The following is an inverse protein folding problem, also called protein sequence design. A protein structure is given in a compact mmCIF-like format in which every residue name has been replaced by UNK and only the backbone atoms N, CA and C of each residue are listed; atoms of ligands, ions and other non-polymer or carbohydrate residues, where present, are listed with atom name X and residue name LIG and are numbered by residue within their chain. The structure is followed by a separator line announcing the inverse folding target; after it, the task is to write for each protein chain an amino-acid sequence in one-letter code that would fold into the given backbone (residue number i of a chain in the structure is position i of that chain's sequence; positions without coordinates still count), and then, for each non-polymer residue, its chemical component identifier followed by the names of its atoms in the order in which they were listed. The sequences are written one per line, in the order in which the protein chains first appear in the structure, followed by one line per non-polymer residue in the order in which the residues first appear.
data_IF_160656424729
#
_entry.id   IF_160656424729
#
_cell.length_a   1.000
_cell.length_b   1.000
_cell.length_c   1.000
_cell.angle_alpha   90.00
_cell.angle_beta   90.00
_cell.angle_gamma   90.00
#
_symmetry.space_group_name_H-M   'P 1'
#
loop_
_entity.id
_entity.type
_entity.pdbx_description
1 polymer ?
#
# COMPACT_ATOMS: atom_id res chain seq x y z
N UNK A 1 -34.36 39.99 -0.27
CA UNK A 1 -34.06 38.88 -0.50
C UNK A 1 -32.99 38.58 -1.49
N UNK A 2 -31.72 37.99 -0.77
CA UNK A 2 -30.81 37.78 -2.00
C UNK A 2 -31.00 36.55 -2.80
N UNK A 3 -30.83 36.43 -3.83
CA UNK A 3 -31.17 35.29 -5.02
C UNK A 3 -29.66 34.59 -4.52
N UNK A 4 -28.39 35.08 -3.86
CA UNK A 4 -27.31 34.17 -3.75
C UNK A 4 -27.20 32.61 -2.89
N UNK A 5 -28.72 32.61 -1.84
CA UNK A 5 -29.35 31.33 -1.27
C UNK A 5 -29.99 30.34 -2.34
N UNK A 6 -29.82 30.68 -3.71
CA UNK A 6 -30.17 29.59 -4.59
C UNK A 6 -29.27 29.20 -5.96
N UNK A 7 -28.01 29.62 -5.29
CA UNK A 7 -26.93 29.02 -6.32
C UNK A 7 -26.52 27.49 -5.70
N UNK A 8 -27.09 26.71 -6.21
CA UNK A 8 -26.64 25.34 -6.30
C UNK A 8 -25.09 25.07 -5.95
N UNK A 9 -24.38 24.95 -4.58
CA UNK A 9 -23.33 24.78 -4.67
C UNK A 9 -22.63 24.15 -5.72
N UNK A 10 -21.97 24.35 -6.86
CA UNK A 10 -21.66 23.50 -7.93
C UNK A 10 -20.35 23.18 -7.08
N UNK A 11 -20.46 21.78 -6.95
CA UNK A 11 -19.09 20.88 -6.52
C UNK A 11 -18.19 21.29 -7.60
N UNK A 12 -16.82 22.41 -7.49
CA UNK A 12 -16.06 22.25 -8.69
C UNK A 12 -15.86 20.54 -8.85
N UNK A 13 -15.93 20.26 -9.84
CA UNK A 13 -15.18 18.80 -10.37
C UNK A 13 -13.83 19.59 -9.96
N UNK A 14 -13.71 18.32 -9.00
CA UNK A 14 -12.43 18.06 -7.95
C UNK A 14 -11.29 17.80 -9.12
N UNK A 15 -10.49 18.54 -9.69
CA UNK A 15 -9.34 18.01 -10.44
C UNK A 15 -8.26 17.57 -9.68
N UNK A 16 -7.90 16.38 -10.57
CA UNK A 16 -6.85 14.91 -9.85
C UNK A 16 -5.29 16.10 -9.75
N UNK A 17 -4.92 15.84 -8.71
CA UNK A 17 -3.52 16.62 -8.70
C UNK A 17 -2.35 15.71 -9.39
N UNK A 18 -2.41 16.03 -10.85
CA UNK A 18 -1.24 14.86 -11.28
C UNK A 18 -0.03 14.68 -10.88
N UNK A 19 0.80 15.77 -10.09
CA UNK A 19 2.39 15.20 -9.66
C UNK A 19 2.03 14.88 -8.14
N UNK A 20 0.99 15.11 -7.83
CA UNK A 20 0.54 14.25 -6.61
C UNK A 20 -0.15 12.61 -6.96
N UNK A 21 -0.45 12.30 -7.52
CA UNK A 21 -1.04 11.06 -8.51
C UNK A 21 0.14 10.26 -8.57
N UNK A 22 1.38 11.05 -9.62
CA UNK A 22 2.38 10.06 -9.99
C UNK A 22 3.18 10.16 -9.01
N UNK A 23 3.07 11.00 -7.66
CA UNK A 23 4.19 10.52 -6.71
C UNK A 23 3.91 9.07 -5.96
N UNK A 24 2.32 9.26 -5.69
CA UNK A 24 1.57 8.38 -5.33
C UNK A 24 1.74 6.90 -5.84
N UNK A 25 1.86 6.41 -6.99
CA UNK A 25 2.60 5.01 -7.91
C UNK A 25 3.97 5.31 -7.85
N UNK A 26 4.96 6.35 -7.86
CA UNK A 26 6.32 6.22 -8.07
C UNK A 26 6.83 5.83 -6.76
N UNK A 27 6.09 7.20 -5.85
CA UNK A 27 6.51 6.59 -4.39
C UNK A 27 6.40 4.93 -3.70
N UNK A 28 5.17 4.42 -4.09
CA UNK A 28 5.06 2.95 -3.94
C UNK A 28 6.09 1.93 -4.43
N UNK A 29 6.31 2.13 -6.03
CA UNK A 29 7.27 1.52 -6.52
C UNK A 29 8.86 1.61 -6.33
N UNK A 30 9.19 2.45 -5.33
CA UNK A 30 10.65 3.17 -4.86
C UNK A 30 10.57 2.75 -3.68
N UNK A 31 9.45 2.54 -2.84
CA UNK A 31 9.37 2.10 -1.43
C UNK A 31 9.37 0.56 -1.73
N UNK A 32 8.90 0.02 -2.08
CA UNK A 32 8.89 -1.64 -2.91
C UNK A 32 10.22 -1.75 -2.93
N UNK A 33 10.69 -1.41 -4.16
CA UNK A 33 12.22 -1.84 -4.94
C UNK A 33 13.69 -1.47 -3.81
N UNK A 34 13.13 -0.64 -3.14
CA UNK A 34 14.11 -0.47 -1.75
C UNK A 34 14.30 -0.86 -0.79
N UNK A 35 12.73 -1.38 -0.47
CA UNK A 35 12.67 -2.51 0.49
C UNK A 35 13.07 -3.31 0.48
N UNK A 36 12.87 -4.15 -0.60
CA UNK A 36 13.23 -5.36 -1.00
C UNK A 36 14.41 -5.60 -0.61
N UNK A 37 15.63 -4.98 -0.61
CA UNK A 37 16.89 -4.84 0.11
C UNK A 37 17.11 -5.35 1.33
N UNK A 38 15.88 -5.23 2.00
CA UNK A 38 16.10 -5.32 3.81
C UNK A 38 14.37 -5.94 4.22
N UNK A 39 14.27 -6.31 3.42
CA UNK A 39 13.24 -7.64 3.15
C UNK A 39 13.46 -8.92 3.95
N UNK A 40 12.52 -8.96 5.23
CA UNK A 40 12.63 -10.66 6.06
C UNK A 40 14.11 -10.64 6.74
N UNK A 41 15.15 -9.50 6.50
CA UNK A 41 15.82 -8.80 7.63
C UNK A 41 15.66 -8.38 9.06
N UNK A 42 16.12 -8.86 10.09
CA UNK A 42 16.01 -8.73 11.38
C UNK A 42 17.28 -7.14 11.59
N UNK A 43 16.86 -5.90 12.20
CA UNK A 43 17.34 -5.35 12.74
C UNK A 43 18.98 -5.25 12.70
N UNK A 44 19.20 -6.17 13.26
CA UNK A 44 20.95 -7.08 13.50
C UNK A 44 21.59 -6.75 12.13
N UNK A 45 20.88 -7.85 11.79
CA UNK A 45 21.26 -7.80 10.19
C UNK A 45 20.89 -6.98 8.84
N UNK A 46 19.87 -5.83 9.39
CA UNK A 46 20.27 -4.58 8.72
C UNK A 46 21.48 -3.94 8.73
N UNK A 47 21.77 -3.60 10.08
CA UNK A 47 22.89 -2.92 10.57
C UNK A 47 24.28 -3.57 10.22
N UNK A 48 24.09 -4.96 9.78
CA UNK A 48 25.57 -5.95 9.51
C UNK A 48 25.86 -5.42 7.80
N UNK A 49 24.87 -5.22 7.16
CA UNK A 49 24.57 -5.62 5.68
C UNK A 49 24.73 -4.07 5.44
N UNK A 50 23.85 -3.14 5.83
CA UNK A 50 24.24 -1.68 6.07
C UNK A 50 24.42 -0.91 6.78
N UNK A 51 25.41 -1.00 7.15
CA UNK A 51 26.38 -0.55 8.42
C UNK A 51 25.95 1.31 8.49
N UNK A 52 26.14 1.84 7.22
CA UNK A 52 25.84 3.16 6.88
C UNK A 52 24.08 3.06 6.34
N UNK A 53 23.40 2.78 6.43
CA UNK A 53 21.82 2.18 6.39
C UNK A 53 22.03 2.23 4.91
N UNK A 54 20.48 1.48 4.43
CA UNK A 54 20.29 1.46 3.08
C UNK A 54 19.94 2.22 2.32
N UNK A 55 20.20 3.09 1.63
CA UNK A 55 20.07 4.25 0.70
C UNK A 55 20.12 4.78 -0.84
N UNK A 56 20.78 2.94 -1.24
CA UNK A 56 20.06 3.15 -2.73
C UNK A 56 20.38 1.65 -3.39
N UNK A 57 19.80 1.63 -4.32
CA UNK A 57 19.06 -0.10 -4.96
C UNK A 57 20.92 -0.86 -5.13
N UNK A 58 21.76 -0.23 -5.68
CA UNK A 58 23.24 -0.51 -5.68
C UNK A 58 23.93 -1.31 -4.47
N UNK A 59 23.47 -0.97 -2.91
CA UNK A 59 24.05 -1.34 -2.35
C UNK A 59 23.11 -2.86 -1.86
N UNK A 60 22.07 -3.41 -2.05
CA UNK A 60 21.12 -4.40 -2.33
C UNK A 60 21.90 -5.46 -2.15
N UNK A 61 21.96 -6.28 -1.23
CA UNK A 61 22.70 -7.52 -0.93
C UNK A 61 21.88 -8.47 -1.72
N UNK A 62 22.40 -9.26 -2.68
CA UNK A 62 22.02 -10.57 -3.66
C UNK A 62 22.19 -11.50 -3.11
N UNK A 63 21.72 -12.03 -2.14
CA UNK A 63 21.40 -13.42 -1.35
C UNK A 63 20.79 -14.54 -2.02
N UNK A 64 20.51 -15.59 -1.70
CA UNK A 64 19.47 -16.49 -2.46
C UNK A 64 18.34 -16.13 -2.77
N UNK A 65 17.55 -15.53 -1.91
CA UNK A 65 16.09 -14.68 -1.90
C UNK A 65 15.99 -13.68 -3.01
N UNK A 66 17.00 -12.53 -3.07
CA UNK A 66 16.85 -11.10 -3.59
C UNK A 66 17.62 -11.21 -4.88
N UNK A 67 18.06 -12.10 -5.51
CA UNK A 67 19.03 -12.56 -6.48
C UNK A 67 18.43 -13.05 -7.98
N UNK A 68 17.33 -13.41 -7.44
CA UNK A 68 15.90 -13.36 -8.37
C UNK A 68 15.25 -12.30 -9.34
N UNK A 69 15.50 -10.99 -8.16
CA UNK A 69 15.15 -9.75 -9.11
C UNK A 69 16.49 -8.87 -9.37
N UNK A 70 16.60 -7.74 -10.43
CA UNK A 70 17.50 -6.63 -10.17
C UNK A 70 17.48 -5.94 -9.26
N UNK A 71 18.26 -5.37 -9.42
CA UNK A 71 18.77 -4.40 -8.35
C UNK A 71 17.84 -3.08 -8.98
N UNK A 72 16.85 -2.27 -7.97
CA UNK A 72 15.58 -1.54 -8.20
C UNK A 72 14.48 -2.02 -9.15
N UNK A 73 14.68 -3.49 -9.36
CA UNK A 73 12.82 -3.91 -9.09
C UNK A 73 12.23 -4.04 -8.12
N UNK A 74 10.73 -4.35 -7.93
CA UNK A 74 9.79 -4.27 -7.72
C UNK A 74 9.05 -5.95 -7.39
N UNK A 75 8.01 -5.53 -6.64
CA UNK A 75 8.15 -7.12 -5.93
C UNK A 75 6.36 -7.32 -6.30
N UNK A 76 5.62 -8.28 -5.80
CA UNK A 76 4.46 -8.23 -5.93
C UNK A 76 3.39 -7.04 -5.62
N UNK A 77 4.06 -6.31 -5.17
CA UNK A 77 3.13 -5.12 -4.43
C UNK A 77 2.97 -4.17 -5.42
N UNK A 78 3.82 -3.85 -6.13
CA UNK A 78 3.29 -3.19 -7.09
C UNK A 78 3.19 -3.84 -8.12
N UNK A 79 3.43 -5.02 -8.74
CA UNK A 79 2.63 -5.69 -9.79
C UNK A 79 1.39 -5.50 -9.39
N UNK A 80 0.71 -6.04 -8.70
CA UNK A 80 -0.34 -6.13 -8.29
C UNK A 80 -1.38 -4.89 -8.09
N UNK A 81 -0.99 -3.61 -7.45
CA UNK A 81 -1.11 -2.49 -8.01
C UNK A 81 -1.28 -1.98 -9.76
N UNK A 82 -0.15 -2.43 -10.11
CA UNK A 82 -0.44 -2.01 -11.60
C UNK A 82 -1.61 -3.52 -12.12
N UNK A 83 -1.77 -4.53 -11.79
CA UNK A 83 -3.39 -4.91 -12.15
C UNK A 83 -4.55 -4.22 -12.08
N UNK A 84 -4.59 -3.37 -10.58
CA UNK A 84 -5.90 -3.02 -10.35
C UNK A 84 -5.35 -1.48 -11.17
N UNK A 85 -4.56 -0.74 -11.45
CA UNK A 85 -4.43 0.44 -12.31
C UNK A 85 -5.13 0.31 -14.01
N UNK A 86 -4.09 -0.82 -14.38
CA UNK A 86 -4.43 -1.12 -16.35
C UNK A 86 -6.26 -1.66 -16.00
N UNK A 87 -6.74 -2.35 -15.07
CA UNK A 87 -8.42 -2.47 -14.80
C UNK A 87 -9.43 -1.19 -15.01
N UNK A 88 -8.72 -0.30 -14.12
CA UNK A 88 -8.79 1.15 -14.05
C UNK A 88 -9.27 1.67 -15.23
N UNK A 89 -8.17 1.89 -16.18
CA UNK A 89 -7.24 2.61 -17.49
C UNK A 89 -8.43 1.91 -18.03
N UNK A 90 -8.81 0.38 -18.38
CA UNK A 90 -9.82 -0.66 -18.93
C UNK A 90 -11.39 -0.19 -19.01
N UNK A 91 -11.80 0.31 -17.52
CA UNK A 91 -12.87 0.10 -17.41
C UNK A 91 -13.98 1.30 -16.86
N UNK A 92 -12.39 2.55 -17.15
CA UNK A 92 -13.05 3.95 -15.63
C UNK A 92 -12.99 3.72 -14.60
N UNK A 93 -13.59 2.71 -13.95
CA UNK A 93 -13.61 2.34 -12.64
C UNK A 93 -12.73 0.89 -11.92
N UNK A 94 -12.78 1.15 -10.60
CA UNK A 94 -12.31 -0.22 -9.86
C UNK A 94 -13.20 -1.33 -10.33
N UNK A 95 -13.45 -1.80 -11.47
CA UNK A 95 -14.55 -3.08 -11.62
C UNK A 95 -13.22 -4.45 -11.08
N UNK A 96 -14.01 -5.18 -10.41
CA UNK A 96 -13.55 -6.11 -9.26
C UNK A 96 -13.63 -7.46 -10.12
N UNK A 97 -14.37 -7.87 -10.99
CA UNK A 97 -14.29 -8.92 -12.46
C UNK A 97 -13.02 -8.65 -12.65
N UNK A 98 -12.70 -7.57 -13.62
CA UNK A 98 -11.57 -7.49 -14.23
C UNK A 98 -10.23 -6.91 -13.69
N UNK A 99 -10.63 -6.52 -12.47
CA UNK A 99 -9.19 -6.97 -11.57
C UNK A 99 -8.53 -8.29 -11.32
N UNK A 100 -9.69 -9.03 -10.96
CA UNK A 100 -9.71 -10.50 -10.63
C UNK A 100 -9.29 -11.06 -12.03
N UNK A 101 -9.61 -10.94 -12.87
CA UNK A 101 -9.03 -11.33 -13.75
C UNK A 101 -7.46 -10.96 -13.82
N UNK A 102 -6.98 -10.22 -14.13
CA UNK A 102 -5.81 -9.45 -13.71
C UNK A 102 -5.12 -9.84 -13.11
N UNK A 103 -5.25 -9.90 -11.74
CA UNK A 103 -4.88 -10.50 -10.94
C UNK A 103 -4.63 -12.01 -10.87
N UNK A 104 -5.40 -13.25 -11.92
CA UNK A 104 -5.24 -14.58 -12.14
C UNK A 104 -4.55 -14.78 -13.45
N UNK A 105 -4.26 -13.56 -14.61
CA UNK A 105 -3.31 -13.61 -15.39
C UNK A 105 -2.06 -13.31 -14.99
N UNK A 106 -1.57 -12.35 -13.78
CA UNK A 106 -0.38 -11.74 -13.21
C UNK A 106 0.23 -13.74 -12.28
N UNK A 107 -0.61 -13.74 -11.90
CA UNK A 107 -0.34 -15.40 -11.41
C UNK A 107 0.07 -16.45 -11.89
N UNK A 108 -0.60 -16.56 -13.38
CA UNK A 108 -0.26 -17.48 -14.26
C UNK A 108 0.55 -17.21 -15.38
N UNK A 109 0.95 -15.76 -14.88
CA UNK A 109 2.79 -15.59 -15.72
C UNK A 109 3.95 -15.82 -14.69
N UNK A 110 3.36 -16.38 -13.75
CA UNK A 110 4.64 -16.74 -13.04
C UNK A 110 5.53 -16.14 -12.07
N UNK A 111 4.91 -15.21 -11.18
CA UNK A 111 5.86 -14.22 -10.40
C UNK A 111 6.45 -14.21 -9.37
N UNK A 112 7.71 -13.78 -9.60
CA UNK A 112 8.85 -14.35 -8.54
C UNK A 112 8.28 -14.06 -7.25
N UNK A 113 7.40 -13.38 -6.80
CA UNK A 113 7.38 -13.44 -5.64
C UNK A 113 5.73 -13.48 -5.13
N UNK A 114 5.07 -13.76 -4.56
CA UNK A 114 3.30 -13.74 -3.95
C UNK A 114 3.48 -14.64 -2.53
N UNK A 115 2.35 -13.35 -1.95
CA UNK A 115 2.25 -13.65 -0.46
C UNK A 115 1.75 -15.16 -0.73
N UNK A 116 1.49 -15.77 0.97
CA UNK A 116 0.66 -17.28 0.72
C UNK A 116 -0.69 -17.01 0.44
N UNK A 117 -1.18 -16.45 1.21
CA UNK A 117 -2.73 -16.03 1.05
C UNK A 117 -3.35 -15.35 0.09
N UNK A 118 -2.59 -14.78 -0.96
CA UNK A 118 -2.98 -14.62 -2.03
C UNK A 118 -2.79 -15.67 -2.89
N UNK A 119 -1.74 -16.53 -2.91
CA UNK A 119 -1.49 -17.79 -3.71
C UNK A 119 -2.58 -18.48 -3.28
N UNK A 120 -3.06 -18.68 -2.24
CA UNK A 120 -4.33 -19.46 -1.58
C UNK A 120 -5.53 -19.46 -2.62
N UNK A 121 -5.91 -17.89 -2.37
CA UNK A 121 -7.03 -17.51 -2.86
C UNK A 121 -7.10 -17.57 -4.02
N UNK A 122 -6.38 -17.25 -4.86
CA UNK A 122 -5.96 -17.08 -6.73
C UNK A 122 -6.10 -18.54 -7.02
N UNK A 123 -5.86 -18.97 -6.21
CA UNK A 123 -5.21 -20.47 -6.65
C UNK A 123 -7.18 -21.88 -7.04
N UNK A 124 -7.92 -20.99 -5.75
CA UNK A 124 -9.29 -21.82 -6.33
C UNK A 124 -10.07 -21.65 -7.66
N UNK A 125 -10.30 -22.70 -8.09
CA UNK A 125 -10.90 -23.23 -9.47
C UNK A 125 -11.73 -22.14 -10.00
N UNK A 126 -12.82 -22.08 -8.98
CA UNK A 126 -14.11 -20.50 -9.41
C UNK A 126 -13.31 -19.19 -9.00
N UNK A 127 -12.11 -18.76 -8.84
CA UNK A 127 -11.86 -17.43 -8.10
C UNK A 127 -12.40 -16.65 -9.40
N UNK A 128 -12.11 -16.66 -10.59
CA UNK A 128 -12.61 -15.45 -11.37
C UNK A 128 -13.94 -15.14 -11.67
N UNK A 129 -14.80 -16.36 -11.46
CA UNK A 129 -16.51 -16.07 -11.40
C UNK A 129 -17.35 -15.76 -9.96
N UNK A 130 -16.23 -15.89 -8.80
CA UNK A 130 -16.46 -15.65 -7.53
C UNK A 130 -15.27 -15.07 -6.12
N UNK A 131 -14.52 -14.19 -7.21
CA UNK A 131 -13.60 -13.79 -6.52
C UNK A 131 -13.60 -13.38 -4.76
N UNK A 132 -14.79 -13.14 -4.31
CA UNK A 132 -14.63 -12.09 -3.07
C UNK A 132 -14.89 -13.88 -1.89
N UNK A 133 -16.06 -14.61 -2.65
CA UNK A 133 -16.10 -15.76 -2.10
C UNK A 133 -15.14 -16.80 -1.67
N UNK A 134 -14.00 -16.83 -3.13
CA UNK A 134 -12.70 -17.62 -2.51
C UNK A 134 -12.17 -16.72 -1.74
N UNK A 135 -11.87 -15.71 -1.22
CA UNK A 135 -10.98 -14.95 -0.09
C UNK A 135 -12.22 -15.35 0.98
N UNK A 136 -13.50 -14.97 0.79
CA UNK A 136 -14.33 -15.54 2.44
C UNK A 136 -13.84 -17.12 2.49
N UNK A 137 -14.20 -17.94 2.00
CA UNK A 137 -13.62 -19.09 2.07
C UNK A 137 -12.05 -19.60 2.77
N UNK A 138 -11.42 -18.77 2.05
CA UNK A 138 -9.35 -18.89 2.46
C UNK A 138 -10.05 -18.28 3.98
N UNK A 139 -10.27 -17.06 4.02
CA UNK A 139 -10.30 -16.71 5.19
C UNK A 139 -10.76 -17.20 6.40
N UNK A 140 -12.19 -18.03 6.38
CA UNK A 140 -12.93 -18.89 7.32
C UNK A 140 -12.10 -20.50 7.04
N UNK A 141 -11.35 -20.61 6.28
CA UNK A 141 -10.49 -21.97 6.59
C UNK A 141 -8.93 -21.61 7.56
N UNK A 142 -9.08 -19.99 7.78
CA UNK A 142 -7.53 -20.11 8.76
C UNK A 142 -8.06 -19.27 9.73
N UNK A 143 -9.66 -19.83 10.47
CA UNK A 143 -10.26 -19.88 11.62
C UNK A 143 -10.71 -18.08 11.72
N UNK A 144 -10.68 -17.41 10.74
CA UNK A 144 -10.49 -15.74 10.70
C UNK A 144 -9.63 -15.31 10.96
N UNK A 145 -8.04 -15.55 11.38
CA UNK A 145 -7.15 -14.85 11.60
C UNK A 145 -6.26 -14.31 10.81
N UNK A 146 -6.39 -14.72 9.36
CA UNK A 146 -5.24 -14.62 8.16
C UNK A 146 -5.70 -13.21 8.24
N UNK A 147 -4.96 -12.21 8.65
CA UNK A 147 -4.94 -10.59 8.51
C UNK A 147 -3.56 -10.05 7.76
N UNK A 148 -3.29 -11.03 6.71
CA UNK A 148 -1.92 -10.66 5.89
C UNK A 148 -2.34 -8.81 5.13
N UNK A 149 -1.24 -8.38 5.44
CA UNK A 149 -0.98 -6.96 4.20
C UNK A 149 -1.16 -7.18 2.95
N UNK A 150 -1.05 -8.08 2.05
CA UNK A 150 -1.38 -8.03 0.57
C UNK A 150 -2.73 -7.86 0.17
N UNK A 151 -3.45 -7.29 0.64
CA UNK A 151 -4.57 -6.46 0.53
C UNK A 151 -4.31 -5.08 0.33
N UNK A 152 -3.62 -4.48 1.41
CA UNK A 152 -2.95 -2.65 1.85
C UNK A 152 -2.37 -2.42 0.96
N UNK A 153 -1.18 -3.46 0.71
CA UNK A 153 0.24 -2.87 -0.43
C UNK A 153 0.06 -2.70 -1.85
N UNK A 154 -1.38 -2.72 -2.44
CA UNK A 154 -1.69 -2.95 -3.81
C UNK A 154 -2.58 -1.96 -3.97
N UNK A 155 -3.62 -1.68 -2.74
CA UNK A 155 -4.65 -0.22 -2.85
C UNK A 155 -4.67 1.03 -2.91
N UNK A 156 -3.41 1.76 -3.13
CA UNK A 156 -3.08 2.61 -2.63
C UNK A 156 -3.68 3.35 -4.12
N UNK A 157 -3.51 3.02 -5.55
CA UNK A 157 -4.05 3.39 -6.91
C UNK A 157 -5.64 3.81 -6.66
N UNK A 158 -6.39 2.98 -6.00
CA UNK A 158 -7.76 3.22 -5.54
C UNK A 158 -8.15 4.77 -5.16
N UNK A 159 -7.42 5.13 -3.97
CA UNK A 159 -7.64 6.73 -3.82
C UNK A 159 -6.99 7.39 -5.23
N UNK A 160 -6.67 7.46 -6.75
CA UNK A 160 -6.60 7.85 -7.39
C UNK A 160 -8.29 8.12 -8.42
N UNK A 161 -8.82 7.82 -7.85
CA UNK A 161 -10.22 7.36 -8.33
C UNK A 161 -11.14 8.80 -7.91
N UNK A 162 -12.05 9.60 -8.65
CA UNK A 162 -12.66 10.52 -8.55
C UNK A 162 -13.63 10.46 -7.63
N UNK A 163 -14.27 9.33 -7.40
CA UNK A 163 -15.42 8.73 -6.49
C UNK A 163 -15.49 7.50 -6.24
N UNK A 164 -16.46 6.96 -5.02
CA UNK A 164 -16.77 5.60 -4.70
C UNK A 164 -15.39 4.77 -4.10
N UNK A 165 -14.64 5.62 -3.76
CA UNK A 165 -12.92 5.56 -3.19
C UNK A 165 -13.66 4.06 -2.19
N UNK A 166 -14.05 4.64 -1.08
CA UNK A 166 -14.24 3.45 0.26
C UNK A 166 -14.91 1.93 -0.34
N UNK A 167 -16.05 2.08 -1.16
CA UNK A 167 -16.44 0.99 -1.51
C UNK A 167 -15.47 0.32 -2.67
N UNK A 168 -14.69 0.77 -3.71
CA UNK A 168 -13.83 0.23 -4.13
C UNK A 168 -12.90 -0.46 -3.72
N UNK A 169 -12.16 0.55 -2.47
CA UNK A 169 -10.99 -0.30 -1.73
C UNK A 169 -11.38 -1.63 -0.88
N UNK A 170 -12.93 -1.68 -0.36
CA UNK A 170 -13.23 -2.33 0.34
C UNK A 170 -13.50 -3.75 -0.96
N UNK A 171 -14.04 -3.50 -2.06
CA UNK A 171 -14.55 -4.40 -2.86
C UNK A 171 -12.97 -5.26 -3.91
N UNK A 172 -12.16 -4.33 -3.79
CA UNK A 172 -10.84 -4.91 -4.49
C UNK A 172 -10.03 -5.52 -3.09
N UNK A 173 -9.89 -5.21 -1.40
CA UNK A 173 -9.55 -5.93 -0.98
C UNK A 173 -10.07 -7.09 -1.00
N UNK A 174 -11.35 -7.08 -0.83
CA UNK A 174 -12.39 -8.48 -0.81
C UNK A 174 -11.92 -9.89 -2.00
N UNK A 175 -11.24 -9.05 -2.67
CA UNK A 175 -10.52 -10.18 -3.81
C UNK A 175 -9.71 -11.38 -3.44
N UNK A 176 -8.84 -11.06 -2.71
CA UNK A 176 -7.78 -11.87 -1.81
C UNK A 176 -8.04 -11.96 -0.11
N UNK A 177 -8.61 -10.73 0.01
CA UNK A 177 -8.06 -10.48 1.87
C UNK A 177 -9.46 -9.81 2.63
N UNK A 178 -10.35 -11.23 3.22
CA UNK A 178 -11.65 -10.72 3.52
C UNK A 178 -11.56 -10.26 4.98
N UNK A 179 -10.67 -10.32 5.89
CA UNK A 179 -10.64 -10.08 7.31
C UNK A 179 -10.49 -8.57 7.28
N UNK A 180 -11.91 -8.01 8.34
CA UNK A 180 -12.35 -6.72 8.56
C UNK A 180 -10.76 -6.00 8.75
N UNK A 181 -9.77 -6.23 9.42
CA UNK A 181 -8.72 -5.10 9.41
C UNK A 181 -7.58 -4.91 8.55
N UNK A 182 -7.81 -6.14 7.07
CA UNK A 182 -7.21 -5.71 6.19
C UNK A 182 -8.11 -4.73 5.62
N UNK A 183 -9.05 -4.85 5.33
CA UNK A 183 -10.19 -3.65 4.59
C UNK A 183 -10.50 -2.58 5.17
N UNK A 184 -10.08 -2.40 6.18
CA UNK A 184 -10.16 -1.17 7.54
C UNK A 184 -8.87 -0.39 6.76
N UNK A 185 -7.74 -0.91 6.43
CA UNK A 185 -6.44 -0.68 6.40
C UNK A 185 -6.69 -0.32 4.82
N UNK A 186 -7.05 -0.94 4.08
CA UNK A 186 -6.69 -0.47 2.77
C UNK A 186 -8.02 0.60 2.51
N UNK A 187 -8.98 0.95 3.03
CA UNK A 187 -9.64 2.15 2.95
C UNK A 187 -9.60 3.47 3.82
N UNK A 188 -8.38 3.28 4.96
CA UNK A 188 -7.83 4.25 5.25
C UNK A 188 -6.76 4.92 3.98
N UNK A 189 -5.97 3.97 3.90
CA UNK A 189 -4.89 4.38 2.49
C UNK A 189 -5.11 4.93 1.39
N UNK A 190 -6.42 4.16 1.11
CA UNK A 190 -7.09 4.87 -0.17
C UNK A 190 -7.50 6.53 0.29
N UNK A 191 -8.13 6.42 1.33
CA UNK A 191 -8.85 7.83 1.68
C UNK A 191 -8.31 9.03 2.18
N UNK A 192 -6.68 8.59 2.82
CA UNK A 192 -5.63 9.24 2.69
C UNK A 192 -5.46 9.85 1.48
N UNK A 193 -5.28 9.08 0.74
CA UNK A 193 -4.54 9.39 -0.90
C UNK A 193 -5.19 10.35 -1.42
N UNK A 194 -6.45 9.53 -1.31
CA UNK A 194 -7.85 10.57 -1.83
C UNK A 194 -8.02 12.08 -1.62
N UNK A 195 -7.62 12.26 -0.77
CA UNK A 195 -7.78 13.21 0.07
C UNK A 195 -6.74 14.54 -0.53
N UNK A 196 -5.61 13.79 -0.16
CA UNK A 196 -4.29 14.45 -0.61
C UNK A 196 -4.53 14.79 -2.10
N UNK A 197 -5.00 13.92 -2.96
CA UNK A 197 -4.59 14.33 -4.46
C UNK A 197 -5.67 14.93 -5.07
N UNK A 198 -6.82 15.02 -4.57
CA UNK A 198 -7.90 15.61 -4.85
C UNK A 198 -8.58 16.81 -4.17
N UNK A 199 -8.60 16.83 -2.59
CA UNK A 199 -8.84 18.13 -1.82
C UNK A 199 -7.35 18.67 -1.44
N UNK A 200 -6.24 18.42 -2.02
CA UNK A 200 -5.02 18.98 -1.26
C UNK A 200 -5.22 18.97 0.44
N UNK A 201 -5.69 18.04 0.80
CA UNK A 201 -6.39 18.22 2.63
C UNK A 201 -5.41 16.50 3.00
N UNK A 202 -4.78 17.45 4.08
CA UNK A 202 -4.68 16.10 5.23
C UNK A 202 -5.62 15.61 5.99
N UNK A 203 -6.11 14.04 6.11
CA UNK A 203 -6.49 13.74 6.78
C UNK A 203 -6.35 13.70 8.49
N UNK A 204 -7.39 14.21 9.31
CA UNK A 204 -6.69 14.17 10.59
C UNK A 204 -6.76 12.69 11.32
N UNK A 205 -6.18 13.30 12.77
CA UNK A 205 -6.28 11.65 13.35
C UNK A 205 -7.72 11.30 13.47
N UNK A 206 -8.53 12.17 14.43
CA UNK A 206 -9.76 11.66 14.69
C UNK A 206 -10.29 11.19 13.11
N UNK A 207 -10.36 11.73 11.79
CA UNK A 207 -11.10 11.41 10.81
C UNK A 207 -10.36 9.82 10.38
N UNK A 208 -9.07 9.84 10.94
CA UNK A 208 -8.85 8.12 9.94
C UNK A 208 -9.26 7.44 11.56
N UNK A 209 -9.28 7.46 12.99
CA UNK A 209 -9.85 6.95 13.95
C UNK A 209 -11.27 6.41 13.52
N UNK A 210 -12.42 7.62 13.16
CA UNK A 210 -13.54 7.10 12.38
C UNK A 210 -13.96 6.22 11.59
N UNK A 211 -12.40 6.26 10.40
CA UNK A 211 -12.36 4.99 9.19
C UNK A 211 -12.49 3.92 10.28
N UNK A 212 -11.21 3.90 11.06
CA UNK A 212 -11.11 2.31 11.40
C UNK A 212 -12.40 1.90 12.58
N UNK A 213 -12.60 2.41 13.03
CA UNK A 213 -13.91 2.17 13.97
C UNK A 213 -15.07 0.91 13.29
N UNK A 214 -14.98 1.85 12.10
CA UNK A 214 -16.08 1.16 11.54
C UNK A 214 -15.96 -0.42 10.92
N UNK A 215 -14.30 -0.82 11.39
CA UNK A 215 -14.13 -2.34 10.59
C UNK A 215 -13.83 -3.25 11.42
N UNK A 216 -12.74 -2.58 13.05
CA UNK A 216 -12.17 -3.55 13.28
C UNK A 216 -11.59 -2.44 14.74
N UNK A 217 -11.69 -2.73 15.92
CA UNK A 217 -11.18 -1.97 17.09
C UNK A 217 -9.52 -2.05 17.41
N UNK A 218 -9.12 -2.95 16.55
CA UNK A 218 -7.57 -2.93 16.71
C UNK A 218 -6.77 -1.78 15.75
N UNK A 219 -7.91 -1.76 14.77
CA UNK A 219 -6.88 -1.05 13.84
C UNK A 219 -6.79 0.53 14.52
N UNK A 220 -8.10 1.13 15.40
CA UNK A 220 -7.72 2.27 16.39
C UNK A 220 -6.09 1.98 17.21
N UNK A 221 -6.28 1.35 17.95
CA UNK A 221 -5.10 0.78 18.70
C UNK A 221 -3.24 1.32 17.67
N UNK A 222 -3.36 0.82 16.48
CA UNK A 222 -2.49 0.91 15.55
C UNK A 222 -2.25 2.27 15.74
N UNK A 223 -3.83 2.94 14.99
CA UNK A 223 -3.91 4.29 14.33
C UNK A 223 -2.94 5.09 15.71
N UNK A 224 -3.51 5.08 16.89
CA UNK A 224 -2.69 5.98 17.96
C UNK A 224 -1.60 5.73 18.44
N UNK A 225 -1.05 4.79 18.26
CA UNK A 225 0.40 4.22 17.99
C UNK A 225 1.42 5.10 17.54
N UNK A 226 0.32 4.79 16.09
CA UNK A 226 1.63 5.57 14.92
C UNK A 226 1.09 6.94 15.03
N UNK A 227 0.03 7.88 15.84
CA UNK A 227 -0.03 8.75 16.09
C UNK A 227 1.79 9.80 17.14
N UNK A 228 0.95 9.11 18.52
CA UNK A 228 0.99 9.50 19.59
C UNK A 228 2.63 8.86 20.41
N UNK A 229 2.63 7.57 20.06
CA UNK A 229 4.38 6.74 19.60
C UNK A 229 5.16 7.21 18.68
N UNK A 230 6.59 6.38 19.14
CA UNK A 230 7.51 6.46 18.49
C UNK A 230 7.66 5.61 17.54
N UNK A 231 8.24 5.10 16.19
CA UNK A 231 8.68 3.97 15.32
C UNK A 231 8.42 2.84 15.87
N UNK A 232 9.41 3.18 17.03
CA UNK A 232 10.54 1.56 17.74
C UNK A 232 9.46 0.88 18.39
N UNK A 233 8.07 1.47 18.36
CA UNK A 233 6.68 1.02 20.02
C UNK A 233 6.26 -0.27 19.07
N UNK A 234 6.57 -0.59 17.96
CA UNK A 234 6.01 -1.76 17.20
C UNK A 234 7.07 -2.51 16.52
N UNK A 235 7.17 -3.60 16.82
CA UNK A 235 8.12 -4.72 16.82
C UNK A 235 7.79 -4.96 14.88
N UNK A 236 8.32 -4.32 13.82
CA UNK A 236 7.87 -5.06 12.40
C UNK A 236 8.83 -5.63 12.18
N UNK A 237 9.56 -6.43 12.83
CA UNK A 237 10.84 -7.79 12.28
C UNK A 237 10.01 -9.16 13.00
N UNK A 238 8.86 -9.26 13.94
CA UNK A 238 8.53 -9.93 14.55
C UNK A 238 7.83 -11.49 14.24
N UNK A 239 7.44 -12.24 14.50
CA UNK A 239 6.67 -13.41 13.46
C UNK A 239 5.65 -12.99 12.73
N UNK A 240 4.94 -12.03 13.30
CA UNK A 240 3.90 -11.22 12.52
C UNK A 240 3.61 -10.42 11.71
N UNK A 241 5.59 -10.29 11.02
CA UNK A 241 5.93 -9.15 10.19
C UNK A 241 4.96 -9.07 9.00
N UNK A 242 4.43 -9.85 7.93
CA UNK A 242 3.47 -9.59 7.44
C UNK A 242 1.67 -9.61 7.76
N UNK A 243 1.56 -8.86 8.98
CA UNK A 243 0.50 -8.52 9.58
C UNK A 243 -0.08 -6.89 9.02
N UNK A 244 -1.48 -7.18 8.80
CA UNK A 244 -1.76 -5.83 7.98
C UNK A 244 -1.62 -4.06 8.90
N UNK A 245 -1.93 -4.36 9.57
CA UNK A 245 -1.54 -3.62 10.98
C UNK A 245 -0.14 -3.18 11.52
N UNK A 246 0.57 -4.01 11.48
CA UNK A 246 2.37 -3.23 11.31
C UNK A 246 2.52 -2.54 9.94
N UNK A 247 1.63 -3.14 9.20
CA UNK A 247 1.74 -2.33 7.79
C UNK A 247 1.74 -0.94 7.66
N UNK A 248 -0.12 -0.73 7.99
CA UNK A 248 -0.65 0.25 8.21
C UNK A 248 0.19 1.18 9.26
N UNK A 249 0.60 0.90 10.43
CA UNK A 249 1.38 1.49 11.55
C UNK A 249 2.65 2.39 11.23
N UNK A 250 3.54 1.83 10.49
CA UNK A 250 4.07 2.44 9.51
C UNK A 250 3.97 3.21 8.43
N UNK A 251 3.03 3.05 8.04
CA UNK A 251 2.87 3.85 6.84
C UNK A 251 1.94 5.07 6.95
N UNK A 252 1.27 4.68 8.87
CA UNK A 252 0.54 6.19 9.23
C UNK A 252 1.65 6.93 10.40
N UNK A 253 2.74 6.30 10.52
CA UNK A 253 3.58 7.05 11.39
C UNK A 253 4.13 7.84 10.60
N UNK A 254 4.74 7.50 9.19
CA UNK A 254 5.20 8.26 7.92
C UNK A 254 4.51 9.14 7.85
N UNK A 255 3.62 9.09 7.59
CA UNK A 255 2.52 10.00 7.51
C UNK A 255 2.12 11.82 8.45
N UNK A 256 2.45 11.22 9.98
CA UNK A 256 2.61 11.94 10.52
C UNK A 256 3.65 12.59 11.00
N UNK A 257 4.85 11.86 10.83
CA UNK A 257 5.96 12.19 11.85
C UNK A 257 6.89 12.91 10.66
N UNK A 258 7.10 12.20 9.22
CA UNK A 258 7.94 12.67 8.84
C UNK A 258 7.84 13.94 8.06
N UNK A 259 9.19 14.43 7.48
CA UNK A 259 9.63 15.89 6.95
C UNK A 259 9.54 15.58 5.47
N UNK A 260 9.83 14.27 4.70
CA UNK A 260 9.93 14.85 3.32
C UNK A 260 9.79 13.06 3.15
N UNK A 261 10.11 12.76 1.44
CA UNK A 261 10.09 11.60 1.31
C UNK A 261 10.85 10.85 1.33
N UNK A 262 12.33 11.27 1.32
CA UNK A 262 13.39 10.51 1.56
C UNK A 262 13.79 9.62 2.98
N UNK A 263 13.29 10.55 3.96
CA UNK A 263 13.37 10.71 5.59
C UNK A 263 12.38 9.19 5.64
N UNK A 264 11.02 9.48 5.22
CA UNK A 264 9.97 8.04 5.61
C UNK A 264 10.45 7.17 4.48
N UNK A 265 11.50 7.06 3.65
CA UNK A 265 11.59 5.70 3.37
C UNK A 265 12.85 5.14 3.85
N UNK A 266 13.53 5.95 3.98
CA UNK A 266 14.57 5.12 4.76
C UNK A 266 14.76 4.89 6.23
N UNK A 267 13.35 5.50 6.66
CA UNK A 267 13.11 5.29 7.71
C UNK A 267 12.70 3.77 7.96
N UNK A 268 11.56 3.79 6.93
CA UNK A 268 11.05 2.50 6.85
C UNK A 268 12.06 1.25 6.08
N UNK A 269 12.69 1.39 5.52
CA UNK A 269 13.48 0.10 4.50
C UNK A 269 14.48 0.19 5.41
N UNK A 270 15.02 0.54 6.39
CA UNK A 270 16.01 0.36 7.60
C UNK A 270 15.37 -0.25 8.80
N UNK A 271 14.16 -0.37 9.15
CA UNK A 271 13.71 -0.90 10.30
C UNK A 271 13.65 -2.87 9.75
N UNK A 272 13.99 -3.20 8.73
CA UNK A 272 13.95 -4.69 8.36
C UNK A 272 12.05 -5.41 8.31
N UNK A 273 12.12 -6.52 8.11
CA UNK A 273 10.84 -6.87 8.66
C UNK A 273 10.13 -7.47 7.22
N UNK A 274 9.33 -6.82 6.93
CA UNK A 274 7.92 -6.69 5.96
C UNK A 274 8.78 -5.85 5.44
N UNK A 275 9.68 -5.16 4.63
CA UNK A 275 10.04 -3.76 4.50
C UNK A 275 9.97 -3.46 3.25
N UNK A 276 9.63 -4.24 2.49
CA UNK A 276 9.28 -4.12 0.82
C UNK A 276 7.73 -3.29 0.61
N UNK A 277 6.94 -4.00 2.05
CA UNK A 277 5.37 -3.54 1.85
C UNK A 277 5.35 -2.77 2.65
N UNK A 278 5.96 -2.51 3.80
CA UNK A 278 5.89 -1.61 4.85
C UNK A 278 6.28 -0.07 3.80
N UNK A 279 7.47 -0.48 3.34
CA UNK A 279 7.84 1.24 2.28
C UNK A 279 6.96 1.15 0.58
N UNK A 280 6.42 0.84 0.53
CA UNK A 280 5.55 0.65 -0.53
C UNK A 280 3.97 1.31 -0.03
N UNK A 281 3.27 0.94 1.11
CA UNK A 281 2.00 1.15 0.91
C UNK A 281 2.66 3.31 1.73
N UNK A 282 3.64 2.89 3.08
CA UNK A 282 4.38 4.27 3.29
C UNK A 282 4.68 5.46 1.84
N UNK A 283 5.48 5.04 1.37
CA UNK A 283 5.63 5.36 0.40
C UNK A 283 4.85 5.95 -0.87
N UNK A 284 3.77 5.31 -0.76
CA UNK A 284 2.48 5.83 -1.59
C UNK A 284 1.65 6.90 -1.34
N UNK A 285 1.77 6.78 0.59
CA UNK A 285 0.78 8.18 0.81
C UNK A 285 1.69 9.43 1.11
N UNK A 286 3.18 9.48 1.40
CA UNK A 286 4.30 10.03 1.10
C UNK A 286 4.30 10.31 -0.28
N UNK A 287 4.27 9.81 -1.14
CA UNK A 287 4.36 10.37 -2.53
C UNK A 287 3.26 11.22 -2.92
N UNK A 288 1.66 10.85 -2.52
CA UNK A 288 0.77 11.88 -2.65
C UNK A 288 0.85 13.17 -1.81
N UNK A 289 1.34 12.91 -0.81
CA UNK A 289 1.56 14.31 0.35
C UNK A 289 2.25 14.92 -0.69
N UNK A 290 3.61 15.03 -0.80
CA UNK A 290 4.69 15.83 -1.24
C UNK A 290 4.62 16.15 -2.76
N UNK A 291 4.75 14.54 -3.99
CA UNK A 291 4.52 14.83 -4.66
C UNK A 291 5.57 14.20 -5.67
N UNK A 292 5.21 13.85 -6.86
CA UNK A 292 6.53 13.01 -7.68
C UNK A 292 7.96 14.10 -7.49
N UNK A 293 7.59 15.40 -7.63
CA UNK A 293 9.03 16.36 -8.06
C UNK A 293 9.97 16.33 -6.31
N UNK A 294 9.08 16.10 -5.04
CA UNK A 294 9.81 15.45 -3.91
C UNK A 294 10.54 14.13 -3.91
N UNK A 295 10.67 13.30 -5.21
CA UNK A 295 11.11 11.70 -4.56
C UNK A 295 12.50 12.30 -5.22
N UNK A 296 13.56 12.21 -4.75
CA UNK A 296 14.90 12.01 -5.43
C UNK A 296 14.63 11.23 -6.51
N UNK A 297 15.45 11.85 -7.58
CA UNK A 297 15.97 11.70 -9.01
C UNK A 297 16.68 10.57 -9.14
N UNK A 298 17.66 10.07 -7.86
CA UNK A 298 18.24 8.97 -8.12
C UNK A 298 17.76 7.58 -8.15
N UNK A 299 16.56 7.49 -6.91
CA UNK A 299 15.21 6.58 -6.76
C UNK A 299 14.74 6.11 -7.72
N UNK A 300 14.25 7.33 -8.80
CA UNK A 300 13.39 7.23 -10.33
C UNK A 300 14.35 6.75 -11.19
N UNK A 301 15.66 7.30 -11.68
CA UNK A 301 16.51 6.54 -12.41
C UNK A 301 16.73 5.60 -12.49
N UNK A 302 17.11 4.75 -11.53
CA UNK A 302 17.30 3.78 -11.22
C UNK A 302 16.61 2.27 -10.67
N UNK A 303 15.36 2.62 -11.10
CA UNK A 303 14.18 1.70 -10.92
C UNK A 303 14.05 0.82 -13.05
N UNK A 304 14.04 -0.13 -12.17
CA UNK A 304 14.42 -1.25 -13.94
C UNK A 304 12.99 -1.49 -14.36
N UNK A 305 12.06 -1.10 -13.89
CA UNK A 305 10.60 -1.20 -14.87
C UNK A 305 10.47 -0.08 -14.95
N UNK A 306 10.53 1.21 -14.88
CA UNK A 306 10.00 2.36 -15.26
C UNK A 306 9.54 3.02 -16.30
N UNK A 307 9.38 1.98 -17.59
CA UNK A 307 8.87 2.16 -19.06
C UNK A 307 7.67 2.28 -19.24
#
# INVERSE_FOLDING_TARGET
MSILKYIPYFKRKRELDTNRAKGCMFGQSVGDALGLGSEFMCKTEVETYYPDGLTDYSQIWQNRHRRRWHKGDWTDDTDMMLCIANAIIETGKADYLVIARNFKDWLNGTPMGIGQNTYNVLSLGDYESNPMKAAEIVWEMSRRQSAANGGVMRTSVIGLLPNDVIRSAEDTCKLTHFDPRCIGSCVIVSSIIHSLVYENRALSYDEIIEIGERYDNSITEFVEKAYYGQFEDVDLEDDSMGYTLHCLFAALWCYFHVRSFEEGLLKVVNAGGDADTNAAVACSILGAKYGFDAIPTKFIDCLYHKQ
#
